data_IF_657006076921
#
_entry.id   IF_657006076921
#
_cell.length_a   1.000
_cell.length_b   1.000
_cell.length_c   1.000
_cell.angle_alpha   90.00
_cell.angle_beta   90.00
_cell.angle_gamma   90.00
#
_symmetry.space_group_name_H-M   'P 1'
#
loop_
_entity.id
_entity.type
_entity.pdbx_description
1 polymer ?
#
# COMPACT_ATOMS: atom_id res chain seq x y z
N UNK A 1 5.94 -0.79 22.13
CA UNK A 1 6.90 -0.78 21.44
C UNK A 1 7.10 0.99 21.06
N UNK A 2 8.75 1.56 21.00
CA UNK A 2 8.35 2.78 20.87
C UNK A 2 8.39 3.18 19.15
N UNK A 3 8.47 2.26 18.49
CA UNK A 3 8.37 1.91 16.57
C UNK A 3 6.67 2.03 16.39
N UNK A 4 6.95 3.23 15.94
CA UNK A 4 5.65 4.10 15.20
C UNK A 4 5.95 3.94 13.65
N UNK A 5 4.66 3.74 13.01
CA UNK A 5 3.93 3.98 11.37
C UNK A 5 3.76 5.62 11.36
N UNK A 6 4.14 6.15 10.95
CA UNK A 6 3.72 7.52 10.58
C UNK A 6 3.03 7.83 8.97
N UNK A 7 1.87 8.04 8.95
CA UNK A 7 1.62 8.29 7.71
C UNK A 7 1.74 9.71 7.17
N UNK A 8 2.00 9.90 6.19
CA UNK A 8 2.59 11.53 5.78
C UNK A 8 1.69 11.86 4.23
N UNK A 9 1.23 12.95 4.08
CA UNK A 9 1.11 13.57 3.09
C UNK A 9 2.48 14.45 1.77
N UNK A 10 2.60 14.12 1.42
CA UNK A 10 3.61 14.92 0.70
C UNK A 10 3.50 15.60 -0.43
N UNK A 11 3.78 17.00 -0.27
CA UNK A 11 3.38 18.08 -1.38
C UNK A 11 4.70 18.98 -1.85
N UNK A 12 4.99 18.30 -2.65
CA UNK A 12 6.13 18.69 -3.57
C UNK A 12 6.27 20.71 -3.98
N UNK A 13 7.34 21.61 -3.86
CA UNK A 13 7.55 22.61 -4.11
C UNK A 13 6.71 22.62 -5.29
N UNK A 14 6.21 24.32 -5.42
CA UNK A 14 4.95 24.80 -6.55
C UNK A 14 3.96 23.51 -6.81
N UNK A 15 3.78 22.45 -5.96
CA UNK A 15 2.16 21.92 -6.28
C UNK A 15 1.01 22.29 -5.43
N UNK A 16 -0.16 22.71 -5.48
CA UNK A 16 -1.39 23.05 -4.83
C UNK A 16 -1.52 21.96 -3.62
N UNK A 17 -0.95 21.11 -4.01
CA UNK A 17 -1.79 19.80 -2.65
C UNK A 17 -3.17 19.10 -3.19
N UNK A 18 -3.58 19.35 -4.33
CA UNK A 18 -4.62 18.33 -4.33
C UNK A 18 -3.94 17.48 -5.09
N UNK A 19 -4.82 16.18 -5.46
CA UNK A 19 -4.41 14.97 -5.57
C UNK A 19 -5.22 14.75 -7.12
N UNK A 20 -5.25 14.35 -7.85
CA UNK A 20 -5.77 13.83 -8.96
C UNK A 20 -7.15 13.05 -8.81
N UNK A 21 -8.39 13.60 -8.67
CA UNK A 21 -9.74 12.69 -8.74
C UNK A 21 -10.40 13.68 -10.06
N UNK A 22 -11.89 12.73 -10.10
CA UNK A 22 -13.14 13.51 -10.58
C UNK A 22 -13.12 14.32 -10.24
N UNK A 23 -13.82 15.85 -10.86
CA UNK A 23 -14.64 17.05 -10.59
C UNK A 23 -15.10 16.85 -9.38
N UNK A 24 -15.86 15.64 -9.33
CA UNK A 24 -17.44 15.12 -8.28
C UNK A 24 -16.40 15.17 -6.87
N UNK A 25 -15.12 14.12 -6.86
CA UNK A 25 -14.50 13.88 -5.78
C UNK A 25 -13.74 14.76 -5.28
N UNK A 26 -13.80 15.27 -4.02
CA UNK A 26 -13.18 16.29 -2.93
C UNK A 26 -11.71 15.31 -3.02
N UNK A 27 -10.51 16.75 -3.69
CA UNK A 27 -9.09 16.39 -3.74
C UNK A 27 -8.39 16.97 -2.60
N UNK A 28 -9.12 17.71 -1.50
CA UNK A 28 -8.29 18.83 -0.61
C UNK A 28 -7.42 17.70 0.11
N UNK A 29 -5.69 18.86 0.86
CA UNK A 29 -5.16 18.55 1.53
C UNK A 29 -6.21 17.10 2.81
N UNK A 30 -6.71 18.29 2.94
CA UNK A 30 -8.22 17.20 3.97
C UNK A 30 -8.64 15.84 3.73
N UNK A 31 -8.79 15.86 2.56
CA UNK A 31 -9.45 14.68 2.03
C UNK A 31 -8.86 13.70 1.70
N UNK A 32 -7.30 14.05 1.83
CA UNK A 32 -6.05 13.40 1.03
C UNK A 32 -5.37 12.77 2.50
N UNK A 33 -5.29 13.61 3.61
CA UNK A 33 -5.12 13.26 5.16
C UNK A 33 -6.06 11.96 5.75
N UNK A 34 -7.70 12.30 5.03
CA UNK A 34 -8.30 11.66 5.69
C UNK A 34 -8.49 10.33 5.51
N UNK A 35 -8.43 10.21 4.02
CA UNK A 35 -8.52 8.99 3.36
C UNK A 35 -7.03 8.16 3.81
N UNK A 36 -5.84 8.64 3.70
CA UNK A 36 -4.54 7.67 4.29
C UNK A 36 -4.71 7.09 5.59
N UNK A 37 -5.64 8.18 6.65
CA UNK A 37 -5.84 7.76 7.96
C UNK A 37 -6.26 6.27 8.30
N UNK A 38 -7.65 6.54 7.45
CA UNK A 38 -8.31 5.61 7.24
C UNK A 38 -7.83 3.80 6.41
N UNK A 39 -6.70 4.19 5.62
CA UNK A 39 -6.30 3.46 4.86
C UNK A 39 -5.15 2.79 5.23
N UNK A 40 -4.68 3.52 6.73
CA UNK A 40 -3.34 3.36 7.72
C UNK A 40 -4.12 2.17 8.76
N UNK A 41 -5.23 2.59 9.40
CA UNK A 41 -6.26 2.10 10.80
C UNK A 41 -6.86 0.75 9.67
N UNK A 42 -6.95 0.51 8.34
CA UNK A 42 -7.03 -0.78 7.65
C UNK A 42 -6.50 -1.70 7.92
N UNK A 43 -4.96 -1.15 7.66
CA UNK A 43 -4.11 -2.32 6.75
C UNK A 43 -3.39 -2.13 8.59
N UNK A 44 -3.82 -1.35 9.77
CA UNK A 44 -3.37 -2.03 11.52
C UNK A 44 -4.22 -2.67 11.77
N UNK A 45 -5.49 -2.64 11.33
CA UNK A 45 -6.72 -3.73 12.11
C UNK A 45 -5.92 -5.19 11.29
N UNK A 46 -6.02 -5.10 9.79
CA UNK A 46 -5.45 -6.41 9.11
C UNK A 46 -4.31 -7.11 9.60
N UNK A 47 -3.47 -6.25 10.11
CA UNK A 47 -2.06 -6.79 11.05
C UNK A 47 -2.89 -7.42 12.34
N UNK A 48 -3.51 -6.57 12.75
CA UNK A 48 -3.82 -7.85 14.04
C UNK A 48 -4.56 -9.07 14.08
N UNK A 49 -5.48 -9.04 13.15
CA UNK A 49 -6.03 -9.89 12.60
C UNK A 49 -5.14 -10.99 11.95
N UNK A 50 -4.63 -10.76 11.15
CA UNK A 50 -3.30 -11.70 10.61
C UNK A 50 -2.14 -12.62 11.78
N UNK A 51 -1.83 -11.28 12.66
CA UNK A 51 -1.19 -11.82 13.88
C UNK A 51 -1.67 -12.98 14.82
N UNK A 52 -3.19 -12.32 15.13
CA UNK A 52 -3.67 -13.58 15.92
C UNK A 52 -4.32 -14.44 15.42
N UNK A 53 -4.52 -14.79 14.05
CA UNK A 53 -4.61 -16.21 13.14
C UNK A 53 -3.65 -17.23 12.97
N UNK A 54 -2.30 -16.54 13.40
CA UNK A 54 -0.75 -16.94 13.88
C UNK A 54 -0.55 -17.60 15.26
N UNK A 55 -1.99 -17.20 15.72
CA UNK A 55 -1.46 -17.59 17.29
C UNK A 55 -0.68 -16.83 18.19
N UNK A 56 -0.03 -15.36 17.69
CA UNK A 56 0.78 -14.43 18.72
C UNK A 56 0.38 -13.56 19.11
N UNK A 57 -1.52 -13.76 19.05
CA UNK A 57 -2.00 -12.30 19.91
C UNK A 57 -2.42 -11.42 18.79
N UNK A 58 -3.67 -10.55 18.98
CA UNK A 58 -3.86 -9.22 18.47
C UNK A 58 -3.26 -8.52 18.86
N UNK A 59 -1.82 -8.30 18.02
CA UNK A 59 -0.95 -7.72 17.98
C UNK A 59 -1.13 -6.81 16.44
N UNK A 60 -0.39 -5.46 16.67
CA UNK A 60 -0.07 -4.86 15.31
C UNK A 60 0.99 -3.53 15.29
N UNK A 61 1.44 -2.84 14.91
CA UNK A 61 2.06 -1.56 15.15
C UNK A 61 0.95 -0.67 15.52
N UNK A 62 2.10 0.48 15.79
CA UNK A 62 1.30 1.92 16.55
C UNK A 62 1.65 2.97 15.54
N UNK A 63 0.35 3.49 15.18
CA UNK A 63 0.45 4.64 14.46
C UNK A 63 0.81 5.84 15.64
N UNK A 64 1.62 6.96 14.88
CA UNK A 64 2.26 7.92 15.92
C UNK A 64 0.96 8.72 16.25
N UNK A 65 -0.30 8.94 15.43
CA UNK A 65 -1.14 9.77 16.60
C UNK A 65 -1.92 8.86 17.45
N UNK A 66 -1.54 7.69 17.82
CA UNK A 66 -2.08 6.99 19.33
C UNK A 66 -1.22 7.15 19.93
N UNK A 67 0.06 7.65 20.01
CA UNK A 67 0.89 7.71 21.26
C UNK A 67 1.05 9.44 21.35
N UNK A 68 0.99 10.17 20.35
CA UNK A 68 0.25 11.73 20.40
C UNK A 68 -0.63 11.89 19.99
N UNK A 69 -1.61 12.36 20.53
CA UNK A 69 -3.35 12.84 20.38
C UNK A 69 -2.96 14.26 19.53
N UNK A 70 -2.14 14.83 20.12
CA UNK A 70 -2.06 16.06 19.64
C UNK A 70 -1.38 16.24 18.03
N UNK A 71 -0.54 15.04 17.75
CA UNK A 71 -0.43 15.18 16.40
C UNK A 71 -1.80 14.76 15.62
N UNK A 72 -1.66 15.10 13.90
CA UNK A 72 -2.54 14.80 13.13
C UNK A 72 -2.63 13.48 12.79
N UNK A 73 -3.28 12.62 12.68
CA UNK A 73 -3.38 10.98 11.61
C UNK A 73 -2.63 10.74 10.76
N UNK A 74 -2.40 12.37 9.80
CA UNK A 74 -1.85 12.10 8.62
C UNK A 74 -0.96 13.36 8.71
N UNK A 75 0.55 13.66 8.74
CA UNK A 75 1.66 14.64 8.78
C UNK A 75 1.61 15.36 7.28
N UNK A 76 1.21 16.34 7.04
CA UNK A 76 1.14 17.38 5.93
C UNK A 76 3.03 17.68 5.73
N UNK A 77 3.26 17.06 4.85
CA UNK A 77 5.02 17.17 4.55
C UNK A 77 5.30 18.11 3.19
N UNK A 78 6.17 19.43 3.78
CA UNK A 78 5.92 20.14 2.78
C UNK A 78 7.54 19.80 2.15
N UNK A 79 7.74 19.31 0.70
CA UNK A 79 8.93 18.93 0.19
C UNK A 79 9.89 20.14 -0.70
N UNK A 80 11.11 20.17 -0.60
CA UNK A 80 11.54 21.27 -1.36
C UNK A 80 11.90 20.56 -2.68
N UNK A 81 11.17 19.69 -3.35
CA UNK A 81 11.46 19.03 -4.34
C UNK A 81 10.68 19.74 -5.48
N UNK A 82 10.93 19.76 -6.58
CA UNK A 82 10.19 21.17 -7.41
C UNK A 82 9.11 19.97 -8.08
N UNK A 83 7.88 20.26 -8.59
CA UNK A 83 6.85 19.35 -8.82
C UNK A 83 7.37 18.54 -10.60
N UNK A 84 7.81 19.66 -10.86
CA UNK A 84 7.96 19.26 -12.38
C UNK A 84 9.10 18.43 -12.70
N UNK A 85 10.30 18.57 -11.04
CA UNK A 85 11.34 17.54 -11.10
C UNK A 85 10.68 16.47 -10.34
N UNK A 86 9.80 16.26 -9.81
CA UNK A 86 9.18 15.09 -9.21
C UNK A 86 8.65 14.49 -9.95
N UNK A 87 7.84 14.77 -11.24
CA UNK A 87 7.42 14.01 -12.24
C UNK A 87 7.96 13.40 -13.01
N UNK A 88 9.27 13.73 -13.17
CA UNK A 88 10.60 13.07 -13.99
C UNK A 88 10.97 12.28 -13.94
N UNK A 89 11.03 11.73 -12.15
CA UNK A 89 12.16 10.96 -11.70
C UNK A 89 11.22 9.53 -11.73
N UNK A 90 12.01 8.62 -11.58
CA UNK A 90 11.89 7.03 -11.56
C UNK A 90 11.52 6.84 -9.76
N UNK A 91 10.63 6.03 -9.48
CA UNK A 91 10.31 5.85 -8.04
C UNK A 91 11.43 5.52 -7.54
N UNK A 92 12.64 5.17 -8.05
CA UNK A 92 13.74 4.58 -6.84
C UNK A 92 14.57 5.95 -6.72
N UNK A 93 14.60 6.99 -7.48
CA UNK A 93 14.71 8.62 -7.17
C UNK A 93 13.65 8.98 -6.18
N UNK A 94 12.77 8.85 -6.35
CA UNK A 94 11.69 9.58 -5.66
C UNK A 94 11.85 8.94 -4.49
N UNK A 95 11.87 7.72 -4.36
CA UNK A 95 12.01 7.59 -2.76
C UNK A 95 13.30 7.81 -1.70
N UNK A 96 14.70 7.47 -2.70
CA UNK A 96 15.75 7.95 -1.89
C UNK A 96 16.07 9.85 -1.95
N UNK A 97 14.92 10.46 -2.54
CA UNK A 97 14.91 11.87 -2.40
C UNK A 97 13.98 12.00 -1.34
N UNK A 98 12.88 11.36 -1.09
CA UNK A 98 12.00 12.18 0.32
C UNK A 98 12.38 10.89 1.56
N UNK A 99 12.98 9.55 1.22
CA UNK A 99 13.69 9.22 2.57
C UNK A 99 14.72 9.93 2.83
N UNK A 100 15.54 10.75 2.29
CA UNK A 100 16.57 11.38 2.59
C UNK A 100 16.10 13.14 3.42
N UNK A 101 15.03 13.23 2.69
CA UNK A 101 14.74 14.73 2.89
C UNK A 101 13.41 14.14 4.57
N UNK A 102 13.32 13.48 4.86
CA UNK A 102 12.08 13.25 5.92
C UNK A 102 13.38 12.68 6.90
N UNK A 103 14.24 12.00 6.64
CA UNK A 103 15.17 11.87 7.98
C UNK A 103 16.40 13.32 8.57
N UNK A 104 16.16 13.94 7.48
CA UNK A 104 17.10 15.28 7.80
C UNK A 104 16.20 16.60 8.33
N UNK A 105 14.55 16.40 8.24
CA UNK A 105 13.71 17.05 8.79
C UNK A 105 13.36 16.75 10.61
N UNK A 106 12.86 17.96 11.17
CA UNK A 106 12.11 17.71 12.33
C UNK A 106 11.91 16.16 12.66
N UNK A 107 10.68 15.78 11.90
CA UNK A 107 10.13 14.34 11.32
C UNK A 107 11.38 13.00 11.73
N UNK A 108 12.31 13.26 11.17
CA UNK A 108 13.55 12.20 11.39
C UNK A 108 13.97 11.40 12.66
N UNK A 109 13.37 10.23 12.24
CA UNK A 109 13.71 9.14 13.59
C UNK A 109 14.07 7.63 13.41
N UNK A 110 15.17 7.20 14.29
CA UNK A 110 15.25 5.68 13.92
C UNK A 110 13.88 4.74 14.50
N UNK A 111 13.05 5.88 15.04
CA UNK A 111 11.91 4.95 15.77
C UNK A 111 10.74 5.14 15.21
N UNK A 112 11.06 5.64 13.88
CA UNK A 112 9.60 5.93 13.03
C UNK A 112 9.59 5.14 11.56
N UNK A 113 8.77 4.52 11.61
CA UNK A 113 8.75 3.95 9.89
C UNK A 113 7.40 4.96 9.00
N UNK A 114 8.02 5.47 7.64
CA UNK A 114 6.92 6.35 7.10
C UNK A 114 6.20 5.58 5.81
N UNK A 115 4.77 6.01 6.20
CA UNK A 115 4.20 5.88 5.08
C UNK A 115 3.59 6.64 4.82
N UNK A 116 4.49 7.39 3.32
CA UNK A 116 4.49 8.27 2.83
C UNK A 116 3.21 8.51 0.88
N UNK A 117 2.99 9.75 1.24
CA UNK A 117 1.70 9.77 -0.27
C UNK A 117 2.16 11.11 -1.13
N UNK A 118 2.76 10.60 -2.24
CA UNK A 118 3.23 12.10 -3.50
C UNK A 118 1.83 12.65 -4.00
N UNK A 119 1.54 14.06 -3.28
CA UNK A 119 0.37 14.49 -3.87
C UNK A 119 0.50 14.80 -5.32
N UNK A 120 1.47 14.96 -6.01
CA UNK A 120 1.46 15.08 -7.25
C UNK A 120 1.61 13.88 -8.28
N UNK A 121 1.24 13.05 -7.69
CA UNK A 121 0.99 11.94 -9.10
C UNK A 121 0.04 11.97 -9.78
N UNK A 122 0.51 12.23 -11.09
CA UNK A 122 -0.78 12.37 -12.37
C UNK A 122 -0.49 10.96 -13.09
N UNK A 123 -1.86 10.82 -13.52
CA UNK A 123 -1.97 9.48 -14.44
C UNK A 123 -1.95 11.24 -15.90
N UNK A 124 -1.84 10.48 -16.84
CA UNK A 124 -1.78 11.41 -17.96
C UNK A 124 -3.16 11.37 -18.91
N UNK A 125 -3.82 9.82 -18.89
CA UNK A 125 -5.36 9.55 -19.74
C UNK A 125 -4.07 9.02 -20.59
N UNK A 126 -5.10 8.24 -21.80
CA UNK A 126 -4.64 7.67 -22.76
C UNK A 126 -6.16 7.54 -24.12
N UNK A 127 -5.91 7.42 -24.91
CA UNK A 127 -7.13 6.84 -25.81
C UNK A 127 -6.74 5.81 -26.23
N UNK A 128 -5.99 4.84 -25.52
CA UNK A 128 -5.79 3.22 -25.82
C UNK A 128 -7.24 2.83 -25.71
N UNK A 129 -7.89 1.97 -26.46
CA UNK A 129 -9.24 1.16 -26.65
C UNK A 129 -8.79 0.22 -25.99
N UNK A 130 -7.90 -0.17 -25.23
CA UNK A 130 -7.71 -1.85 -24.72
C UNK A 130 -7.21 -1.59 -23.62
N UNK A 131 -7.02 -3.21 -22.45
CA UNK A 131 -6.58 -3.57 -21.76
C UNK A 131 -5.01 -2.80 -21.57
N UNK A 132 -4.01 -1.93 -20.24
CA UNK A 132 -3.09 -1.89 -20.41
C UNK A 132 -2.47 -2.78 -19.79
N UNK A 133 -1.29 -3.20 -19.91
CA UNK A 133 -0.36 -4.24 -18.68
C UNK A 133 -0.09 -2.51 -17.36
N UNK A 134 0.60 -3.39 -16.59
CA UNK A 134 1.18 -2.90 -15.56
C UNK A 134 2.10 -1.64 -15.98
N UNK A 135 3.31 -2.31 -16.29
CA UNK A 135 4.22 -1.56 -17.15
C UNK A 135 3.87 -0.26 -18.06
N UNK A 136 2.93 -0.35 -18.82
CA UNK A 136 1.71 0.75 -19.78
C UNK A 136 1.73 1.71 -18.84
N UNK A 137 0.64 1.53 -18.07
CA UNK A 137 -0.26 2.19 -16.91
C UNK A 137 0.81 2.91 -16.46
N UNK A 138 1.73 2.48 -15.67
CA UNK A 138 3.20 3.16 -14.89
C UNK A 138 4.19 4.40 -15.95
N UNK A 139 4.09 4.04 -17.06
CA UNK A 139 4.27 5.10 -18.34
C UNK A 139 3.95 5.92 -18.59
N UNK A 140 2.58 5.99 -18.42
CA UNK A 140 1.86 6.90 -18.36
C UNK A 140 1.29 7.70 -16.94
N UNK A 141 2.11 7.70 -15.89
CA UNK A 141 1.97 7.99 -14.39
C UNK A 141 3.02 9.04 -14.08
N UNK A 142 3.01 10.20 -14.17
CA UNK A 142 3.57 10.80 -13.66
C UNK A 142 3.65 10.59 -12.01
N UNK A 143 5.03 10.62 -11.53
CA UNK A 143 5.56 10.62 -10.00
C UNK A 143 4.95 9.79 -9.58
N UNK A 144 5.10 8.13 -10.13
CA UNK A 144 4.59 7.00 -9.86
C UNK A 144 5.70 6.76 -8.88
N UNK A 145 5.02 6.09 -7.62
CA UNK A 145 5.69 5.06 -6.90
C UNK A 145 5.04 4.18 -5.86
N UNK A 146 5.69 3.11 -5.91
CA UNK A 146 4.84 1.85 -5.08
C UNK A 146 6.54 1.06 -4.61
N UNK A 147 7.02 1.30 -3.00
CA UNK A 147 8.59 1.07 -2.90
C UNK A 147 8.34 1.35 -1.65
N UNK A 148 8.82 0.31 -0.97
CA UNK A 148 9.16 0.14 0.38
C UNK A 148 10.42 -0.51 0.87
N UNK A 149 11.03 0.03 1.88
CA UNK A 149 12.22 -0.96 2.31
C UNK A 149 13.15 0.34 3.84
N UNK A 150 13.32 -0.51 4.75
CA UNK A 150 14.52 0.59 5.61
C UNK A 150 13.08 1.25 6.32
N UNK A 151 13.08 2.51 6.33
CA UNK A 151 12.21 3.50 7.14
C UNK A 151 11.15 4.37 6.08
N UNK A 152 10.81 3.97 5.24
CA UNK A 152 9.77 4.21 4.02
C UNK A 152 9.03 3.70 3.25
N UNK A 153 7.54 3.70 3.49
CA UNK A 153 6.92 3.26 2.26
C UNK A 153 6.15 3.82 1.70
N UNK A 154 6.56 4.29 0.11
CA UNK A 154 6.28 5.70 -1.06
C UNK A 154 5.73 5.24 -1.94
N UNK A 155 4.19 5.77 -1.66
CA UNK A 155 3.32 5.55 -3.08
C UNK A 155 2.58 6.80 -3.46
N UNK A 156 2.24 6.64 -5.06
CA UNK A 156 1.67 7.65 -5.83
C UNK A 156 0.31 8.11 -5.27
N UNK A 157 -0.47 8.67 -5.32
CA UNK A 157 -1.82 9.21 -5.10
C UNK A 157 -2.93 9.20 -6.07
N UNK A 158 -1.99 8.41 -7.34
CA UNK A 158 -3.10 8.20 -8.98
C UNK A 158 -4.66 7.68 -8.76
N UNK A 159 -4.65 6.94 -7.25
CA UNK A 159 -5.88 5.81 -6.80
C UNK A 159 -6.44 6.34 -5.92
N UNK A 160 -5.72 7.44 -5.44
CA UNK A 160 -6.19 8.11 -4.08
C UNK A 160 -7.74 8.58 -4.02
N UNK A 161 -8.39 9.20 -4.97
CA UNK A 161 -9.91 9.45 -4.97
C UNK A 161 -11.07 8.35 -4.75
N UNK A 162 -10.37 6.74 -4.63
CA UNK A 162 -11.05 5.73 -4.56
C UNK A 162 -11.14 5.37 -3.18
N UNK A 163 -10.19 6.02 -2.49
CA UNK A 163 -10.26 5.61 -0.93
C UNK A 163 -11.57 6.07 0.17
N UNK A 164 -12.12 5.49 0.86
CA UNK A 164 -12.93 5.71 1.75
C UNK A 164 -11.83 7.04 2.54
N UNK A 165 -12.90 8.13 2.68
CA UNK A 165 -12.75 9.62 3.52
C UNK A 165 -13.28 8.68 5.17
N UNK A 166 -13.92 7.87 5.36
CA UNK A 166 -14.01 8.00 6.87
C UNK A 166 -14.66 6.01 6.72
N UNK A 167 -15.10 5.72 8.34
CA UNK A 167 -15.04 4.33 8.37
C UNK A 167 -16.54 3.87 7.81
N UNK A 168 -17.72 4.60 7.40
CA UNK A 168 -18.93 4.37 6.84
C UNK A 168 -18.67 3.95 5.41
N UNK A 169 -17.51 5.13 4.89
CA UNK A 169 -18.09 4.87 3.51
C UNK A 169 -16.55 3.40 3.14
N UNK A 170 -15.76 2.43 4.58
CA UNK A 170 -14.89 1.55 3.66
C UNK A 170 -16.09 0.48 3.17
N UNK A 171 -16.75 -0.22 3.13
CA UNK A 171 -18.20 -1.25 2.38
C UNK A 171 -18.31 -0.57 1.49
N UNK A 172 -19.07 0.50 0.86
CA UNK A 172 -19.47 1.13 0.10
C UNK A 172 -18.55 1.28 -1.19
N UNK A 173 -17.13 2.02 -0.62
CA UNK A 173 -15.66 1.81 -1.53
C UNK A 173 -15.52 0.51 -2.16
N UNK A 174 -14.94 -0.29 -1.52
CA UNK A 174 -15.09 -1.82 -1.73
C UNK A 174 -15.91 -2.38 -2.83
N UNK A 175 -17.14 -2.14 -2.44
CA UNK A 175 -18.23 -2.58 -3.21
C UNK A 175 -19.09 -1.91 -4.68
N UNK A 176 -17.86 -0.50 -4.80
CA UNK A 176 -17.83 0.37 -5.82
C UNK A 176 -17.51 -0.33 -7.10
N UNK A 177 -18.93 -0.60 -8.21
CA UNK A 177 -18.94 -1.65 -9.02
C UNK A 177 -18.68 -0.68 -10.26
N UNK A 178 -18.22 1.12 -9.99
CA UNK A 178 -17.93 1.86 -11.24
C UNK A 178 -17.13 1.88 -12.15
N UNK A 179 -17.31 1.67 -13.35
CA UNK A 179 -15.93 1.38 -14.55
C UNK A 179 -14.85 2.82 -13.88
N UNK A 180 -13.92 2.33 -13.71
CA UNK A 180 -12.63 3.36 -14.05
C UNK A 180 -12.46 4.35 -15.45
N UNK A 181 -12.39 5.10 -15.18
CA UNK A 181 -12.63 5.97 -16.71
C UNK A 181 -11.08 6.31 -16.96
N UNK A 182 -10.49 5.50 -18.01
CA UNK A 182 -9.37 4.98 -18.24
C UNK A 182 -8.33 6.10 -19.34
N UNK A 183 -9.76 6.69 -19.86
CA UNK A 183 -9.20 7.90 -20.63
C UNK A 183 -8.63 8.82 -19.62
N UNK A 184 -9.10 8.94 -18.41
CA UNK A 184 -8.73 10.39 -17.32
C UNK A 184 -7.74 9.89 -16.29
N UNK A 185 -8.16 8.95 -15.71
CA UNK A 185 -7.59 8.17 -14.48
C UNK A 185 -6.80 6.43 -14.64
N UNK A 186 -5.99 6.68 -13.70
CA UNK A 186 -5.23 5.15 -13.56
C UNK A 186 -5.93 4.07 -13.21
N UNK A 187 -6.21 2.99 -13.97
CA UNK A 187 -6.83 1.75 -13.52
C UNK A 187 -5.89 0.61 -12.98
N UNK A 188 -5.75 1.24 -11.60
CA UNK A 188 -4.59 -0.01 -10.67
C UNK A 188 -5.38 -1.13 -10.18
N UNK A 189 -6.08 -1.93 -10.45
CA UNK A 189 -7.44 -2.64 -10.07
C UNK A 189 -7.36 -4.13 -10.06
N UNK A 190 -6.18 -4.49 -10.38
CA UNK A 190 -5.67 -5.52 -10.84
C UNK A 190 -6.55 -6.09 -11.63
N UNK A 191 -7.29 -5.91 -13.12
CA UNK A 191 -7.84 -5.77 -13.68
C UNK A 191 -9.23 -6.14 -13.55
N UNK A 192 -9.77 -6.04 -12.53
CA UNK A 192 -11.07 -5.47 -12.18
C UNK A 192 -12.31 -4.63 -13.07
N UNK A 193 -11.25 -3.26 -13.46
CA UNK A 193 -12.01 -2.38 -13.89
C UNK A 193 -12.65 -1.28 -12.94
N UNK A 194 -12.76 -1.32 -12.08
CA UNK A 194 -13.76 -0.42 -11.21
C UNK A 194 -13.07 0.06 -10.20
N UNK A 195 -13.86 1.06 -9.79
CA UNK A 195 -13.07 2.19 -8.14
C UNK A 195 -13.07 1.10 -7.10
N UNK A 196 -13.79 0.29 -6.89
CA UNK A 196 -13.33 -0.55 -5.70
C UNK A 196 -12.17 -1.52 -5.86
N UNK A 197 -12.25 -2.12 -7.31
CA UNK A 197 -10.85 -3.11 -7.51
C UNK A 197 -9.19 -2.15 -7.51
N UNK A 198 -9.65 -1.00 -7.64
CA UNK A 198 -8.53 0.52 -7.45
C UNK A 198 -8.36 0.53 -5.35
N UNK A 199 -9.35 0.73 -4.87
CA UNK A 199 -9.05 0.82 -3.38
C UNK A 199 -8.35 -0.31 -3.08
N UNK A 200 -8.93 -1.27 -3.43
CA UNK A 200 -8.82 -3.06 -3.16
C UNK A 200 -7.44 -3.08 -3.54
N UNK A 201 -6.77 -3.00 -4.63
CA UNK A 201 -5.38 -3.44 -5.37
C UNK A 201 -4.55 -2.48 -3.98
N UNK A 202 -4.94 -0.97 -4.54
CA UNK A 202 -4.35 -0.21 -4.35
C UNK A 202 -3.68 -0.25 -2.68
N UNK A 203 -4.71 -0.33 -1.59
CA UNK A 203 -4.77 -0.34 -0.31
C UNK A 203 -3.71 -1.82 -0.04
N UNK A 204 -3.75 -3.00 -0.67
CA UNK A 204 -2.50 -3.97 -0.51
C UNK A 204 -1.57 -3.75 -1.08
N UNK A 205 -1.70 -2.87 -2.08
CA UNK A 205 -0.13 -2.57 -2.13
C UNK A 205 0.48 -1.74 -1.29
N UNK A 206 -0.12 -0.72 -0.80
CA UNK A 206 0.37 0.10 0.30
C UNK A 206 0.86 -0.74 1.57
N UNK A 207 -0.10 -2.16 1.73
CA UNK A 207 0.24 -2.61 3.07
C UNK A 207 1.52 -3.78 2.76
N UNK A 208 1.58 -3.89 1.12
CA UNK A 208 3.02 -4.96 0.63
C UNK A 208 4.18 -3.75 1.29
N UNK A 209 4.27 -2.68 0.40
CA UNK A 209 5.65 -2.04 0.73
C UNK A 209 5.65 -1.76 2.71
N UNK A 210 4.55 -1.33 3.19
CA UNK A 210 4.54 -1.19 4.36
C UNK A 210 5.84 -2.28 4.98
N UNK A 211 4.80 -3.66 4.59
CA UNK A 211 5.81 -4.68 4.89
C UNK A 211 7.20 -4.79 4.83
N UNK A 212 7.68 -4.63 3.85
CA UNK A 212 8.55 -4.07 3.68
C UNK A 212 9.78 -3.55 4.65
N UNK A 213 8.94 -2.21 5.02
CA UNK A 213 9.55 -1.56 6.12
C UNK A 213 9.78 -2.25 7.61
N UNK A 214 8.82 -3.71 7.56
CA UNK A 214 8.96 -4.35 9.06
C UNK A 214 10.41 -5.60 8.46
N UNK A 215 10.87 -5.93 7.22
CA UNK A 215 11.56 -6.17 7.27
C UNK A 215 11.08 -7.52 6.15
N UNK A 216 9.68 -7.79 5.85
CA UNK A 216 9.45 -8.89 5.38
C UNK A 216 10.16 -8.75 3.72
N UNK A 217 10.34 -10.06 3.31
CA UNK A 217 10.50 -10.23 1.93
C UNK A 217 9.41 -10.92 1.21
N UNK A 218 9.92 -10.62 -0.06
CA UNK A 218 8.15 -11.39 -1.15
C UNK A 218 8.20 -12.67 -0.59
N UNK A 219 7.06 -12.83 -0.77
CA UNK A 219 6.32 -14.84 -0.74
C UNK A 219 5.94 -14.69 -2.53
N UNK A 220 5.24 -16.20 -2.47
CA UNK A 220 4.98 -17.21 -3.12
C UNK A 220 3.21 -16.27 -3.27
N UNK A 221 2.54 -16.38 -2.03
CA UNK A 221 1.26 -16.41 -1.59
C UNK A 221 0.88 -14.95 -0.77
N UNK A 222 -0.12 -14.49 -0.69
CA UNK A 222 -0.36 -13.23 0.48
C UNK A 222 0.20 -12.35 0.37
N UNK A 223 0.26 -11.48 1.15
CA UNK A 223 0.19 -9.85 0.85
C UNK A 223 1.57 -9.77 0.57
N UNK A 224 2.70 -10.44 0.66
CA UNK A 224 4.22 -10.05 0.56
C UNK A 224 4.23 -10.58 -1.04
N UNK A 225 3.08 -11.40 -1.75
CA UNK A 225 2.70 -11.64 -3.28
C UNK A 225 2.08 -11.09 -3.96
N UNK A 226 1.45 -11.88 -4.71
CA UNK A 226 -0.26 -11.59 -5.56
C UNK A 226 -1.16 -11.41 -4.66
N UNK A 227 -1.35 -12.26 -3.45
CA UNK A 227 -2.80 -11.50 -2.62
C UNK A 227 -3.24 -10.33 -2.32
N UNK A 228 -2.12 -9.28 -2.44
CA UNK A 228 -2.71 -8.13 -1.75
C UNK A 228 -3.51 -7.61 -2.78
N UNK A 229 -4.06 -7.82 -4.26
CA UNK A 229 -5.12 -7.34 -4.84
C UNK A 229 -6.34 -8.16 -4.29
N UNK A 230 -6.36 -8.67 -3.40
CA UNK A 230 -7.45 -9.22 -3.05
C UNK A 230 -7.75 -8.86 -1.63
N UNK A 231 -7.24 -7.89 -1.31
CA UNK A 231 -7.59 -7.25 0.12
C UNK A 231 -8.98 -6.91 0.76
N UNK A 232 -9.91 -6.76 -0.39
CA UNK A 232 -11.43 -6.51 -0.17
C UNK A 232 -12.03 -7.79 0.62
N UNK A 233 -11.42 -8.80 0.39
CA UNK A 233 -11.99 -10.07 0.44
C UNK A 233 -12.04 -10.35 2.19
N UNK A 234 -11.11 -9.66 2.78
CA UNK A 234 -11.05 -9.51 4.35
C UNK A 234 -12.01 -8.85 5.14
N UNK A 235 -12.53 -7.70 4.11
CA UNK A 235 -13.37 -7.08 4.67
C UNK A 235 -15.10 -7.29 4.50
N UNK A 236 -15.43 -7.63 3.27
CA UNK A 236 -16.00 -8.42 2.43
C UNK A 236 -17.03 -9.58 2.68
N UNK A 237 -18.33 -9.56 3.24
CA UNK A 237 -18.25 -10.92 3.64
C UNK A 237 -19.62 -11.38 2.16
N UNK A 238 -18.77 -12.46 2.14
CA UNK A 238 -19.69 -13.21 0.60
C UNK A 238 -18.91 -13.79 -0.54
N UNK A 239 -19.49 -14.38 -1.15
CA UNK A 239 -18.91 -15.39 -2.35
C UNK A 239 -19.11 -14.26 -3.34
N UNK A 240 -18.27 -13.39 -3.58
CA UNK A 240 -17.90 -13.05 -4.61
C UNK A 240 -17.51 -13.96 -5.72
N UNK A 241 -18.67 -14.65 -6.88
CA UNK A 241 -17.87 -15.48 -7.87
C UNK A 241 -17.47 -14.34 -8.31
N UNK A 242 -16.59 -15.00 -9.11
CA UNK A 242 -15.22 -14.68 -10.11
C UNK A 242 -16.04 -13.81 -10.97
N UNK A 243 -16.59 -12.26 -11.17
CA UNK A 243 -17.04 -11.95 -12.20
C UNK A 243 -16.34 -11.80 -13.51
N UNK A 244 -15.38 -13.29 -13.92
CA UNK A 244 -14.96 -12.59 -15.28
C UNK A 244 -13.36 -11.90 -15.19
N UNK A 245 -12.23 -12.39 -14.33
CA UNK A 245 -11.12 -12.63 -14.48
C UNK A 245 -11.29 -14.24 -14.91
N UNK A 246 -10.63 -13.79 -16.41
CA UNK A 246 -9.65 -14.87 -16.50
C UNK A 246 -8.75 -14.48 -16.27
N UNK A 247 -7.98 -15.97 -15.76
CA UNK A 247 -6.66 -15.72 -15.15
C UNK A 247 -6.01 -15.70 -15.82
N UNK A 248 -5.34 -14.99 -16.79
CA UNK A 248 -4.91 -14.26 -17.97
C UNK A 248 -4.43 -13.07 -17.74
N UNK A 249 -3.33 -12.69 -17.35
CA UNK A 249 -2.12 -12.31 -18.39
C UNK A 249 -0.62 -12.39 -17.50
N UNK A 250 -0.61 -12.39 -16.01
CA UNK A 250 0.13 -12.54 -15.32
C UNK A 250 1.05 -13.98 -14.58
N UNK A 251 0.80 -14.88 -15.48
CA UNK A 251 0.69 -15.99 -15.10
C UNK A 251 1.71 -17.02 -16.27
N UNK A 252 2.71 -16.87 -16.38
CA UNK A 252 3.94 -17.84 -17.67
C UNK A 252 3.97 -19.06 -17.47
N UNK A 253 3.60 -19.46 -16.08
CA UNK A 253 3.58 -21.20 -16.03
C UNK A 253 2.69 -22.17 -15.85
N UNK A 254 0.87 -21.84 -16.39
CA UNK A 254 0.30 -22.75 -16.40
C UNK A 254 -0.18 -23.33 -15.62
N UNK A 255 0.18 -22.96 -14.02
CA UNK A 255 -0.25 -24.04 -12.37
C UNK A 255 -1.59 -22.67 -12.26
N UNK A 256 -2.40 -23.74 -11.94
CA UNK A 256 -3.71 -23.03 -11.39
C UNK A 256 -3.52 -22.32 -9.94
N UNK A 257 -3.77 -21.17 -10.10
CA UNK A 257 -3.74 -19.57 -9.25
C UNK A 257 -4.67 -20.52 -8.00
N UNK A 258 -4.16 -20.65 -7.12
CA UNK A 258 -4.61 -21.05 -5.93
C UNK A 258 -5.03 -19.85 -5.18
N UNK A 259 -6.56 -19.71 -5.53
CA UNK A 259 -7.33 -18.34 -5.50
C UNK A 259 -7.21 -18.68 -3.60
N UNK A 260 -6.67 -17.45 -3.38
CA UNK A 260 -6.62 -17.97 -1.09
C UNK A 260 -8.05 -16.65 -1.23
N UNK A 261 -9.12 -17.83 -1.40
CA UNK A 261 -9.85 -17.83 -0.41
C UNK A 261 -9.74 -18.13 1.04
N UNK A 262 -9.90 -16.87 2.00
CA UNK A 262 -9.40 -16.94 3.19
C UNK A 262 -10.36 -18.58 3.77
N UNK A 263 -10.05 -19.47 4.10
CA UNK A 263 -10.52 -20.46 4.35
C UNK A 263 -10.54 -20.32 5.55
N UNK A 264 -11.43 -19.79 6.24
CA UNK A 264 -12.11 -20.00 7.94
C UNK A 264 -11.85 -21.70 7.55
N UNK A 265 -11.38 -22.11 8.58
CA UNK A 265 -11.00 -23.23 8.92
C UNK A 265 -10.23 -24.43 8.20
N UNK A 266 -8.60 -23.84 8.21
CA UNK A 266 -8.35 -25.06 8.97
C UNK A 266 -6.89 -25.18 9.45
N UNK A 267 -6.88 -25.35 10.46
CA UNK A 267 -5.20 -25.78 11.34
C UNK A 267 -4.41 -26.23 10.40
N UNK A 268 -3.56 -25.27 10.57
CA UNK A 268 -2.46 -26.06 10.05
C UNK A 268 -1.41 -26.48 11.03
N UNK A 269 -1.25 -27.46 10.97
CA UNK A 269 -0.36 -28.01 11.71
C UNK A 269 0.77 -27.75 11.06
N UNK A 270 1.96 -26.82 11.64
CA UNK A 270 2.79 -26.86 11.58
C UNK A 270 4.22 -27.45 12.59
N UNK A 271 5.23 -28.55 11.62
CA UNK A 271 6.28 -28.90 12.57
C UNK A 271 7.63 -28.12 12.30
N UNK A 272 7.84 -27.77 13.36
CA UNK A 272 8.77 -26.64 13.15
C UNK A 272 10.16 -28.06 13.59
N UNK A 273 10.99 -28.19 12.84
CA UNK A 273 12.08 -29.12 12.79
C UNK A 273 13.56 -28.05 13.27
N UNK A 274 13.67 -28.27 15.01
CA UNK A 274 14.85 -27.39 15.17
C UNK A 274 16.08 -27.60 14.88
N UNK A 275 16.88 -26.95 13.56
CA UNK A 275 18.49 -27.45 13.84
C UNK A 275 18.89 -27.67 15.29
N UNK A 276 19.39 -28.61 15.19
CA UNK A 276 20.67 -28.76 16.79
C UNK A 276 21.78 -26.99 16.91
N UNK A 277 21.85 -26.53 17.61
CA UNK A 277 22.67 -25.42 17.64
C UNK A 277 23.96 -26.13 17.55
N UNK A 278 24.77 -25.32 16.68
CA UNK A 278 26.45 -25.31 16.36
C UNK A 278 26.89 -25.54 17.30
N UNK A 279 27.62 -26.88 17.51
CA UNK A 279 28.67 -27.03 18.60
C UNK A 279 29.95 -26.04 18.55
N UNK A 280 29.73 -25.54 19.37
CA UNK A 280 31.15 -24.36 20.17
C UNK A 280 32.56 -25.49 20.27
N UNK A 281 33.34 -25.25 19.23
CA UNK A 281 34.25 -25.97 19.27
C UNK A 281 35.06 -25.18 20.41
N UNK A 282 35.59 -25.28 21.76
CA UNK A 282 36.20 -24.94 22.75
C UNK A 282 37.96 -24.97 22.70
N UNK A 283 38.74 -24.16 23.53
CA UNK A 283 40.15 -23.55 23.38
C UNK A 283 40.70 -24.93 22.07
N UNK A 284 41.49 -24.76 21.23
CA UNK A 284 42.52 -25.88 21.23
C UNK A 284 44.20 -25.15 22.10
N UNK A 285 43.91 -26.43 23.27
CA UNK A 285 44.58 -26.74 24.20
C UNK A 285 46.61 -26.75 23.70
N UNK A 286 47.11 -26.30 23.76
CA UNK A 286 48.33 -26.40 23.33
C UNK A 286 49.12 -27.56 22.38
#
# INVERSE_FOLDING_TARGET
TNLRVTPIYIICQGHDGCFQSPPDVDSSIDSACSRIAVGAKLIQSLTAEKLFECGVGRKTFQLEHEVNIKKPECIVFKSNLNVNKARKMRQADLWSHFGRELMLSDLGSNERKFLGFISCTRFKGTDIDKPMTHDEIISFTEAYAALGGGGLALFGTACLYTWPTSIKDIIPKFLDSTPVNTRRFMDDSGYRGTLGGCFATTLGSVFHELGHTFDLGHTKDGIMGRGFDNIDRVFLVGERRSSLTKDNMNNYNGKPVQHSTVSLQRNISVTMNVAEPLRVLGPRSK
#
